data_IF_936745156081
#
_entry.id   IF_936745156081
#
_cell.length_a   1.000
_cell.length_b   1.000
_cell.length_c   1.000
_cell.angle_alpha   90.00
_cell.angle_beta   90.00
_cell.angle_gamma   90.00
#
_symmetry.space_group_name_H-M   'P 1'
#
loop_
_entity.id
_entity.type
_entity.pdbx_description
1 polymer ?
#
# COMPACT_ATOMS: atom_id res chain seq x y z
N UNK A 1 -4.36 20.71 10.01
CA UNK A 1 -4.54 19.57 10.68
C UNK A 1 -6.01 19.54 10.86
N UNK A 2 -6.81 19.17 11.19
CA UNK A 2 -8.23 18.95 11.58
C UNK A 2 -8.15 17.71 13.00
N UNK A 3 -8.76 18.24 13.72
CA UNK A 3 -9.17 17.08 15.68
C UNK A 3 -11.01 16.50 15.29
N UNK A 4 -10.86 15.21 15.02
CA UNK A 4 -12.11 15.00 14.96
C UNK A 4 -12.25 13.46 16.03
N UNK A 5 -13.83 13.28 16.67
CA UNK A 5 -13.64 11.90 17.30
C UNK A 5 -14.07 11.09 15.77
N UNK A 6 -13.16 9.48 16.32
CA UNK A 6 -13.70 8.12 15.24
C UNK A 6 -13.56 7.09 15.89
N UNK A 7 -14.46 6.31 15.29
CA UNK A 7 -14.30 4.66 15.26
C UNK A 7 -14.46 3.96 14.63
N UNK A 8 -13.11 2.88 14.88
CA UNK A 8 -13.56 1.73 13.15
C UNK A 8 -14.71 1.72 12.99
N UNK A 9 -15.92 1.44 13.70
CA UNK A 9 -17.09 1.02 13.26
C UNK A 9 -18.28 1.39 14.56
N UNK A 10 -19.16 2.07 14.33
CA UNK A 10 -20.41 2.40 15.09
C UNK A 10 -20.48 2.19 16.40
N UNK A 11 -19.94 0.75 16.56
CA UNK A 11 -20.34 0.10 18.56
C UNK A 11 -19.22 0.42 18.94
N UNK A 12 -18.10 0.68 18.14
CA UNK A 12 -16.70 0.80 18.71
C UNK A 12 -16.85 1.91 19.93
N UNK A 13 -15.85 2.57 20.53
CA UNK A 13 -15.88 3.65 21.75
C UNK A 13 -15.05 4.27 20.68
N UNK A 14 -15.43 5.83 20.61
CA UNK A 14 -14.84 7.22 19.62
C UNK A 14 -13.70 6.98 20.70
N UNK A 15 -12.51 7.43 19.65
CA UNK A 15 -11.42 8.03 20.22
C UNK A 15 -11.11 9.56 19.49
N UNK A 16 -10.27 10.37 19.98
CA UNK A 16 -9.33 11.71 19.34
C UNK A 16 -8.81 10.67 18.34
N UNK A 17 -9.08 12.00 16.77
CA UNK A 17 -8.40 11.56 16.04
C UNK A 17 -8.19 12.73 15.47
N UNK A 18 -6.39 13.10 14.75
CA UNK A 18 -5.82 14.06 14.47
C UNK A 18 -5.33 13.78 13.16
N UNK A 19 -5.59 14.45 11.82
CA UNK A 19 -5.09 14.41 10.33
C UNK A 19 -5.30 15.14 10.12
N UNK A 20 -4.88 15.31 8.04
CA UNK A 20 -4.85 16.54 7.61
C UNK A 20 -6.31 16.77 7.09
N UNK A 21 -6.37 17.89 7.14
CA UNK A 21 -7.63 18.87 7.22
C UNK A 21 -8.54 18.55 5.90
N UNK A 22 -7.75 18.35 4.49
CA UNK A 22 -8.70 17.70 2.92
C UNK A 22 -8.86 15.93 3.36
N UNK A 23 -8.31 15.35 4.36
CA UNK A 23 -8.61 13.93 4.37
C UNK A 23 -10.46 13.63 5.28
N UNK A 24 -10.74 13.01 4.55
CA UNK A 24 -12.43 12.41 5.50
C UNK A 24 -12.62 11.82 6.30
N UNK A 25 -13.86 11.36 6.70
CA UNK A 25 -14.38 11.18 8.52
C UNK A 25 -14.01 9.77 8.24
N UNK A 26 -13.82 8.71 7.04
CA UNK A 26 -13.95 7.21 6.40
C UNK A 26 -12.12 6.82 6.85
N UNK A 27 -11.53 8.36 6.26
CA UNK A 27 -9.66 8.24 6.84
C UNK A 27 -9.50 8.79 8.27
N UNK A 28 -10.37 8.67 8.86
CA UNK A 28 -10.39 8.97 10.23
C UNK A 28 -10.75 7.71 11.19
N UNK A 29 -11.62 6.78 10.66
CA UNK A 29 -12.46 6.10 11.30
C UNK A 29 -11.09 4.56 11.31
N UNK A 30 -10.63 5.17 9.59
CA UNK A 30 -9.58 4.06 9.34
C UNK A 30 -8.18 3.98 10.05
N UNK A 31 -8.11 5.37 10.14
CA UNK A 31 -6.51 5.79 11.42
C UNK A 31 -7.20 5.12 12.82
N UNK A 32 -8.59 5.86 13.39
CA UNK A 32 -8.67 4.82 14.39
C UNK A 32 -8.59 3.15 14.59
N UNK A 33 -9.24 2.56 13.55
CA UNK A 33 -8.76 1.43 13.66
C UNK A 33 -7.31 0.70 13.69
N UNK A 34 -6.49 1.21 12.69
CA UNK A 34 -5.12 0.48 12.15
C UNK A 34 -4.04 1.20 13.37
N UNK A 35 -3.93 2.27 14.26
CA UNK A 35 -3.67 3.11 14.91
C UNK A 35 -3.28 2.00 16.31
N UNK A 36 -2.65 1.27 16.98
CA UNK A 36 -2.25 0.96 18.02
C UNK A 36 -3.19 1.80 19.08
N UNK A 37 -3.35 0.50 20.43
CA UNK A 37 -4.06 1.06 21.45
C UNK A 37 -5.46 1.59 21.26
N UNK A 38 -5.91 2.54 22.61
CA UNK A 38 -7.33 3.03 22.42
C UNK A 38 -7.69 4.61 22.81
N UNK A 39 -6.20 4.67 22.93
CA UNK A 39 -5.88 6.60 23.68
C UNK A 39 -6.30 7.42 22.18
N UNK A 40 -6.16 8.48 22.40
CA UNK A 40 -5.93 9.85 21.21
C UNK A 40 -4.82 9.49 20.30
N UNK A 41 -5.15 9.56 19.17
CA UNK A 41 -3.80 8.66 17.59
C UNK A 41 -3.81 10.25 17.11
N UNK A 42 -2.61 11.10 16.45
CA UNK A 42 -2.23 11.70 15.33
C UNK A 42 -1.70 11.19 14.27
N UNK A 43 -1.87 11.20 12.64
CA UNK A 43 -1.63 10.33 11.93
C UNK A 43 0.01 10.30 11.89
N UNK A 44 0.61 11.59 11.88
CA UNK A 44 2.16 12.09 11.85
C UNK A 44 2.82 11.03 13.22
N UNK A 45 2.63 11.12 14.24
CA UNK A 45 2.97 10.04 15.28
C UNK A 45 3.01 8.41 14.66
N UNK A 46 1.49 7.98 14.36
CA UNK A 46 1.15 6.91 14.37
C UNK A 46 2.13 6.20 12.50
N UNK A 47 2.10 6.99 11.91
CA UNK A 47 3.33 7.36 10.52
C UNK A 47 4.40 7.01 11.35
N UNK A 48 5.21 7.80 11.79
CA UNK A 48 5.98 7.95 12.54
C UNK A 48 6.94 6.57 13.19
N UNK A 49 5.90 6.01 13.77
CA UNK A 49 6.33 4.77 14.64
C UNK A 49 6.44 3.34 14.11
N UNK A 50 6.18 3.45 12.89
CA UNK A 50 6.23 2.08 11.81
C UNK A 50 7.39 2.67 10.56
N UNK A 51 7.62 4.10 10.49
CA UNK A 51 8.75 4.66 9.22
C UNK A 51 10.02 4.62 9.91
N UNK A 52 10.29 5.01 11.18
CA UNK A 52 11.51 5.22 11.82
C UNK A 52 12.45 3.82 11.98
N UNK A 53 11.62 2.59 12.63
CA UNK A 53 12.14 1.37 11.75
C UNK A 53 12.63 0.79 11.03
N UNK A 54 11.74 1.12 9.75
CA UNK A 54 11.80 0.84 8.35
C UNK A 54 13.18 1.46 7.51
N UNK A 55 12.79 2.63 7.99
CA UNK A 55 13.73 3.83 7.16
C UNK A 55 15.28 3.79 8.06
N UNK A 56 15.66 2.89 9.13
CA UNK A 56 16.47 3.19 10.78
C UNK A 56 17.78 2.90 9.21
N UNK A 57 18.18 2.06 8.85
CA UNK A 57 19.41 1.44 7.72
C UNK A 57 19.04 1.66 6.15
N UNK A 58 17.85 2.80 5.46
CA UNK A 58 17.79 2.77 4.41
C UNK A 58 17.83 4.39 4.42
N UNK A 59 17.97 4.82 5.25
CA UNK A 59 17.82 6.52 5.52
C UNK A 59 16.59 7.36 5.36
N UNK A 60 16.94 8.88 5.38
CA UNK A 60 15.95 9.92 5.27
C UNK A 60 15.17 9.77 3.99
N UNK A 61 15.89 9.38 2.32
CA UNK A 61 15.15 9.05 1.36
C UNK A 61 14.23 8.29 1.32
N UNK A 62 14.02 6.81 2.22
CA UNK A 62 12.94 6.26 2.00
C UNK A 62 11.61 6.65 2.85
N UNK A 63 11.86 7.19 4.08
CA UNK A 63 11.19 7.60 5.26
C UNK A 63 10.67 8.77 3.96
N UNK A 64 11.06 9.18 3.79
CA UNK A 64 10.40 10.94 2.68
C UNK A 64 9.65 10.29 1.97
N UNK A 65 9.71 9.37 1.27
CA UNK A 65 9.20 8.99 -0.08
C UNK A 65 7.99 7.68 1.13
N UNK A 66 7.77 7.60 2.04
CA UNK A 66 7.14 6.63 2.85
C UNK A 66 5.89 7.85 3.18
N UNK A 67 6.91 8.88 3.78
CA UNK A 67 5.53 9.91 4.08
C UNK A 67 5.07 10.74 3.01
N UNK A 68 5.40 11.24 1.79
CA UNK A 68 4.97 11.10 0.74
C UNK A 68 4.14 10.31 0.04
N UNK A 69 4.28 9.29 0.10
CA UNK A 69 2.99 7.86 -0.40
C UNK A 69 1.60 8.50 0.68
N UNK A 70 1.81 8.05 2.40
CA UNK A 70 1.04 8.23 2.63
C UNK A 70 -0.09 9.61 2.73
N UNK A 71 0.63 10.93 2.81
CA UNK A 71 0.23 12.42 2.87
C UNK A 71 -0.69 12.46 1.60
N UNK A 72 -0.44 11.58 -0.01
CA UNK A 72 -0.95 11.92 -1.19
C UNK A 72 -1.54 10.80 -0.64
N UNK A 73 -2.05 10.08 -0.13
CA UNK A 73 -3.03 8.34 0.02
C UNK A 73 -2.74 7.30 -1.18
N UNK A 74 -1.31 7.23 -1.60
CA UNK A 74 -1.24 6.73 -2.63
C UNK A 74 -0.47 5.17 -2.01
N UNK A 75 -0.40 5.16 -0.69
CA UNK A 75 -0.14 3.51 -0.08
C UNK A 75 0.01 3.75 1.35
N UNK A 76 0.25 2.62 1.93
CA UNK A 76 0.15 1.93 3.07
C UNK A 76 0.69 1.11 3.46
N UNK A 77 1.22 0.53 4.48
CA UNK A 77 1.52 -0.95 4.76
C UNK A 77 0.22 -1.08 5.75
N UNK A 78 -0.04 -2.71 5.36
CA UNK A 78 -0.71 -3.45 6.42
C UNK A 78 -0.74 -3.65 7.45
N UNK A 79 -1.63 -3.68 8.46
CA UNK A 79 -2.09 -3.38 9.94
C UNK A 79 -0.85 -3.93 10.81
N UNK A 80 -0.30 -5.35 10.71
CA UNK A 80 1.02 -5.71 10.62
C UNK A 80 2.02 -5.02 10.81
N UNK A 81 2.62 -4.12 9.91
CA UNK A 81 3.69 -3.30 9.72
C UNK A 81 2.79 -1.88 10.86
N UNK A 82 1.99 -1.39 10.60
CA UNK A 82 1.66 -0.43 11.57
C UNK A 82 1.70 -0.58 13.72
N UNK A 83 1.50 -2.04 13.52
CA UNK A 83 1.86 -2.56 14.65
C UNK A 83 3.37 -2.86 14.88
N UNK A 84 4.07 -2.88 13.97
CA UNK A 84 5.43 -3.61 14.51
C UNK A 84 5.90 -4.79 14.18
N UNK A 85 5.23 -5.37 13.99
CA UNK A 85 4.69 -7.09 13.93
C UNK A 85 4.41 -7.60 12.55
N UNK A 86 5.67 -6.87 11.58
CA UNK A 86 5.68 -7.61 10.27
C UNK A 86 6.52 -8.88 9.97
N UNK A 87 5.93 -10.45 10.89
CA UNK A 87 6.26 -11.21 10.64
C UNK A 87 6.45 -11.63 9.32
N UNK A 88 5.65 -13.24 9.26
CA UNK A 88 6.41 -13.73 7.80
C UNK A 88 5.56 -13.23 6.39
N UNK A 89 4.60 -12.35 6.69
CA UNK A 89 4.08 -11.84 5.39
C UNK A 89 3.87 -10.54 5.50
N UNK A 90 4.55 -9.25 5.43
CA UNK A 90 4.32 -7.89 5.40
C UNK A 90 3.36 -7.64 4.26
N UNK A 91 3.14 -6.58 4.56
CA UNK A 91 1.80 -5.98 2.84
C UNK A 91 2.40 -4.97 2.73
N UNK A 92 2.23 -4.59 1.65
CA UNK A 92 1.82 -2.93 1.55
C UNK A 92 0.67 -2.94 0.15
N UNK A 93 -0.29 -1.93 0.29
CA UNK A 93 -1.64 -1.72 -0.72
C UNK A 93 -1.02 0.19 -1.24
N UNK A 94 -1.16 -0.22 -2.50
CA UNK A 94 -1.02 0.65 -3.46
C UNK A 94 -2.51 1.13 -3.89
N UNK A 95 -2.98 2.78 -3.94
CA UNK A 95 -4.63 3.30 -4.23
C UNK A 95 -4.15 3.79 -5.68
N UNK A 96 -4.64 2.77 -6.37
CA UNK A 96 -4.48 3.10 -7.80
C UNK A 96 -5.27 4.59 -8.15
N UNK A 97 -6.06 4.98 -8.02
CA UNK A 97 -6.56 6.46 -8.39
C UNK A 97 -5.63 7.48 -7.88
N UNK A 98 -5.05 7.56 -7.00
CA UNK A 98 -4.22 8.07 -6.25
C UNK A 98 -3.11 8.28 -7.23
N UNK A 99 -2.71 8.38 -8.30
CA UNK A 99 -1.81 7.99 -9.09
C UNK A 99 -2.06 8.96 -10.41
N UNK A 100 -3.29 9.07 -10.76
CA UNK A 100 -3.84 9.95 -11.69
C UNK A 100 -3.38 11.37 -11.22
N UNK A 101 -2.87 11.91 -12.29
CA UNK A 101 -2.24 13.28 -12.29
C UNK A 101 -3.26 14.86 -12.41
N UNK A 102 -3.18 15.65 -12.76
CA UNK A 102 -3.91 16.82 -12.55
C UNK A 102 -4.94 16.57 -14.01
N UNK A 103 -4.63 16.00 -15.08
CA UNK A 103 -4.96 15.71 -16.62
C UNK A 103 -5.73 14.49 -16.55
N UNK A 104 -5.52 14.26 -15.10
CA UNK A 104 -6.89 12.70 -15.17
C UNK A 104 -5.66 11.43 -16.14
N UNK A 105 -4.88 11.52 -16.20
CA UNK A 105 -3.45 10.49 -16.83
C UNK A 105 -2.79 9.78 -15.56
N UNK A 106 -2.87 8.12 -15.99
CA UNK A 106 -2.32 7.68 -14.73
C UNK A 106 -0.48 7.97 -15.00
N UNK A 107 0.08 8.57 -13.76
CA UNK A 107 1.44 8.50 -13.65
C UNK A 107 2.16 7.12 -13.59
N UNK A 108 2.43 6.47 -14.29
CA UNK A 108 3.07 5.18 -14.61
C UNK A 108 4.40 4.93 -13.51
N UNK A 109 4.94 6.14 -13.93
CA UNK A 109 6.42 6.44 -13.50
C UNK A 109 6.45 6.44 -11.89
N UNK A 110 6.02 7.27 -11.33
CA UNK A 110 5.48 7.54 -9.68
C UNK A 110 5.00 6.01 -9.21
N UNK A 111 3.80 5.19 -9.47
CA UNK A 111 3.67 3.92 -9.72
C UNK A 111 4.67 2.99 -9.34
N UNK A 112 5.40 3.06 -10.12
CA UNK A 112 6.64 1.92 -10.19
C UNK A 112 7.16 2.74 -9.33
N UNK A 113 7.53 3.79 -9.13
CA UNK A 113 8.73 4.22 -8.00
C UNK A 113 8.17 3.97 -6.75
N UNK A 114 6.60 4.03 -6.36
CA UNK A 114 5.91 3.71 -5.01
C UNK A 114 6.09 2.29 -5.10
N UNK A 115 5.83 1.46 -5.72
CA UNK A 115 5.96 -0.20 -6.06
C UNK A 115 7.68 -0.46 -5.26
N UNK A 116 8.23 0.08 -6.17
CA UNK A 116 10.03 0.10 -5.52
C UNK A 116 10.04 0.74 -4.00
N UNK A 117 9.23 1.49 -3.65
CA UNK A 117 9.24 1.96 -2.19
C UNK A 117 8.44 0.61 -1.17
N UNK A 118 7.60 0.28 -1.71
CA UNK A 118 7.04 -0.62 -1.09
C UNK A 118 7.90 -1.98 -0.58
N UNK A 119 8.97 -2.14 -1.56
CA UNK A 119 9.72 -3.54 -1.38
C UNK A 119 10.51 -3.20 -0.48
N UNK A 120 11.21 -2.17 -0.81
CA UNK A 120 12.72 -1.47 -0.12
C UNK A 120 11.44 -1.90 1.68
N UNK A 121 10.61 -1.03 1.78
CA UNK A 121 10.47 -0.80 2.85
C UNK A 121 9.89 -2.41 3.94
N UNK A 122 9.69 -3.21 2.60
CA UNK A 122 8.79 -4.27 3.40
C UNK A 122 10.05 -5.61 3.68
N UNK A 123 10.78 -5.30 2.91
CA UNK A 123 12.11 -5.91 3.14
C UNK A 123 12.84 -5.15 4.53
N UNK A 124 13.14 -4.09 4.71
CA UNK A 124 13.68 -3.55 6.09
C UNK A 124 12.55 -3.47 6.93
N UNK A 125 11.52 -3.93 6.53
CA UNK A 125 10.31 -3.77 8.04
C UNK A 125 10.65 -5.54 8.80
N UNK A 126 10.50 -5.96 7.57
CA UNK A 126 10.73 -7.65 7.55
C UNK A 126 11.85 -8.61 7.30
N UNK A 127 13.32 -8.49 7.84
CA UNK A 127 14.53 -8.96 6.74
C UNK A 127 14.85 -10.17 6.57
N UNK A 128 13.38 -11.16 7.68
CA UNK A 128 13.88 -12.28 8.01
C UNK A 128 12.33 -13.31 6.94
N UNK A 129 11.51 -12.36 6.45
CA UNK A 129 10.38 -12.62 5.62
C UNK A 129 10.68 -13.51 4.38
N UNK A 130 10.15 -14.21 3.94
CA UNK A 130 10.74 -15.10 2.74
C UNK A 130 9.48 -14.62 1.40
N UNK A 131 8.52 -14.30 1.76
CA UNK A 131 7.55 -13.74 1.28
C UNK A 131 7.08 -12.27 1.68
N UNK A 132 6.68 -11.13 0.64
CA UNK A 132 6.11 -9.57 0.86
C UNK A 132 5.40 -9.67 -0.31
N UNK A 133 4.25 -8.68 0.17
CA UNK A 133 3.11 -8.89 -0.25
C UNK A 133 2.83 -7.43 -0.83
N UNK A 134 3.07 -7.07 -2.45
CA UNK A 134 2.78 -5.64 -2.84
C UNK A 134 1.44 -5.73 -3.88
N UNK A 135 -0.14 -4.89 -3.01
CA UNK A 135 -0.67 -5.19 -3.81
C UNK A 135 -1.76 -3.89 -3.78
N UNK A 136 -2.75 -3.86 -4.76
CA UNK A 136 -3.21 -2.55 -5.52
C UNK A 136 -4.57 -2.68 -5.16
N UNK A 137 -5.41 -1.08 -4.94
CA UNK A 137 -6.72 -1.27 -4.18
C UNK A 137 -7.47 -0.21 -5.37
N UNK A 138 -8.64 -0.40 -5.38
CA UNK A 138 -9.81 0.69 -6.24
C UNK A 138 -9.21 0.46 -7.48
N UNK A 139 -8.97 -0.28 -8.05
CA UNK A 139 -9.05 -0.51 -9.56
C UNK A 139 -10.71 0.21 -10.32
N UNK A 140 -11.32 -0.08 -9.91
CA UNK A 140 -12.85 0.18 -9.92
C UNK A 140 -12.73 1.72 -10.20
N UNK A 141 -12.47 2.14 -9.49
CA UNK A 141 -12.18 3.63 -9.00
C UNK A 141 -11.10 4.17 -10.45
N UNK A 142 -9.97 3.55 -10.20
CA UNK A 142 -9.28 4.18 -11.48
C UNK A 142 -10.05 4.05 -13.20
N UNK A 143 -10.87 2.60 -13.14
CA UNK A 143 -11.53 2.69 -13.95
C UNK A 143 -12.86 3.22 -14.42
N UNK A 144 -13.55 3.68 -13.43
CA UNK A 144 -14.42 4.75 -13.53
C UNK A 144 -14.23 6.10 -13.92
N UNK A 145 -13.30 6.57 -13.68
CA UNK A 145 -11.82 8.06 -13.73
C UNK A 145 -11.48 7.87 -14.65
N UNK A 146 -11.37 6.61 -15.88
CA UNK A 146 -11.17 6.64 -17.44
C UNK A 146 -12.11 6.37 -18.43
N UNK A 147 -13.19 6.12 -17.48
CA UNK A 147 -14.18 6.11 -18.43
C UNK A 147 -14.86 4.81 -18.93
N UNK A 148 -13.68 3.92 -18.26
CA UNK A 148 -14.30 2.04 -18.94
C UNK A 148 -14.91 1.41 -18.03
N UNK A 149 -15.51 0.83 -18.62
CA UNK A 149 -16.78 -0.28 -17.91
C UNK A 149 -15.88 -1.15 -17.93
N UNK A 150 -15.96 -1.65 -16.19
CA UNK A 150 -14.89 -2.40 -15.20
C UNK A 150 -15.68 -4.16 -16.20
N UNK A 151 -16.37 -4.35 -16.36
CA UNK A 151 -16.74 -5.75 -17.00
C UNK A 151 -16.33 -5.70 -18.76
N UNK A 152 -15.21 -4.68 -19.21
CA UNK A 152 -15.10 -4.90 -20.55
C UNK A 152 -13.81 -5.24 -20.52
N UNK A 153 -13.43 -5.48 -22.02
CA UNK A 153 -11.83 -6.05 -22.19
C UNK A 153 -10.89 -5.05 -22.11
N UNK A 154 -11.21 -3.71 -22.53
CA UNK A 154 -10.39 -2.38 -22.16
C UNK A 154 -10.27 -2.37 -20.39
N UNK A 155 -10.63 -3.33 -19.66
CA UNK A 155 -10.80 -2.95 -18.42
C UNK A 155 -9.25 -4.10 -17.87
N UNK A 156 -9.97 -5.07 -18.43
CA UNK A 156 -9.38 -6.63 -17.92
C UNK A 156 -7.55 -6.10 -18.93
N UNK A 157 -7.19 -5.18 -19.86
CA UNK A 157 -6.03 -4.88 -20.16
C UNK A 157 -4.82 -4.34 -19.65
N UNK A 158 -6.23 -2.99 -18.90
CA UNK A 158 -5.14 -2.21 -17.75
C UNK A 158 -4.85 -3.11 -16.91
N UNK A 159 -5.73 -3.85 -16.37
CA UNK A 159 -5.58 -4.81 -14.80
C UNK A 159 -4.13 -5.67 -15.20
N UNK A 160 -4.20 -5.98 -16.35
CA UNK A 160 -3.13 -6.83 -16.84
C UNK A 160 -1.56 -5.76 -17.07
N UNK A 161 -1.98 -4.97 -17.47
CA UNK A 161 -0.60 -4.13 -17.98
C UNK A 161 -0.36 -3.81 -16.40
N UNK A 162 -1.14 -3.18 -15.20
CA UNK A 162 -0.78 -2.64 -14.17
C UNK A 162 -0.58 -3.68 -13.72
N UNK A 163 -0.48 -5.27 -13.13
CA UNK A 163 -0.21 -5.88 -12.77
C UNK A 163 1.14 -6.52 -13.66
N UNK A 164 1.42 -6.36 -14.64
CA UNK A 164 2.83 -6.99 -15.34
C UNK A 164 3.84 -5.54 -14.74
N UNK A 165 3.51 -4.25 -14.83
CA UNK A 165 4.54 -3.36 -14.30
C UNK A 165 4.34 -3.87 -12.77
N UNK A 166 3.57 -3.76 -11.54
CA UNK A 166 3.90 -4.02 -10.49
C UNK A 166 4.50 -4.64 -10.37
N UNK A 167 5.05 -6.69 -10.72
CA UNK A 167 5.13 -7.60 -10.59
C UNK A 167 7.04 -7.10 -11.23
N UNK A 168 6.98 -6.98 -12.58
CA UNK A 168 8.23 -6.48 -13.18
C UNK A 168 9.43 -5.58 -12.16
N UNK A 169 8.58 -4.77 -11.83
CA UNK A 169 9.06 -3.43 -10.74
C UNK A 169 9.51 -4.09 -9.56
N UNK A 170 8.45 -4.53 -8.71
CA UNK A 170 9.03 -5.67 -7.89
C UNK A 170 10.03 -6.18 -7.30
N UNK A 171 9.77 -7.52 -8.46
CA UNK A 171 11.38 -8.04 -8.54
C UNK A 171 12.39 -7.70 -9.17
N UNK A 172 12.17 -6.94 -9.74
CA UNK A 172 13.71 -6.06 -10.21
C UNK A 172 14.70 -4.75 -8.77
N UNK A 173 13.47 -5.10 -7.78
CA UNK A 173 13.75 -4.12 -6.97
C UNK A 173 14.10 -5.66 -5.61
N UNK A 174 13.32 -5.97 -5.61
CA UNK A 174 13.96 -7.32 -4.87
C UNK A 174 15.08 -7.77 -5.29
N UNK A 175 15.66 -8.07 -6.60
CA UNK A 175 16.83 -8.70 -6.99
C UNK A 175 17.88 -7.41 -7.07
N UNK A 176 17.67 -6.19 -6.75
CA UNK A 176 18.25 -5.51 -6.27
C UNK A 176 19.03 -5.52 -4.44
N UNK A 177 18.52 -5.62 -4.00
CA UNK A 177 18.10 -5.68 -2.53
C UNK A 177 18.98 -7.37 -2.12
N UNK A 178 19.37 -8.60 -2.82
CA UNK A 178 19.50 -9.92 -2.72
C UNK A 178 20.69 -9.67 -2.28
N UNK A 179 20.96 -10.17 -0.81
CA UNK A 179 22.40 -10.48 -0.28
C UNK A 179 22.93 -11.40 -0.72
N UNK A 180 24.45 -11.56 -1.33
CA UNK A 180 24.75 -12.88 -1.39
C UNK A 180 24.85 -14.02 -0.71
N UNK A 181 24.30 -14.84 -1.12
CA UNK A 181 24.30 -16.14 -0.42
C UNK A 181 22.73 -16.28 0.09
N UNK A 182 21.49 -15.55 0.40
CA UNK A 182 20.31 -15.56 0.79
C UNK A 182 19.67 -16.28 -0.50
N UNK A 183 18.81 -17.07 -0.55
CA UNK A 183 18.06 -17.95 -1.45
C UNK A 183 16.89 -17.12 -1.39
N UNK A 184 16.96 -16.46 -2.71
CA UNK A 184 15.85 -15.92 -3.44
C UNK A 184 14.93 -17.31 -3.46
N UNK A 185 13.38 -17.10 -3.35
CA UNK A 185 12.23 -17.75 -3.91
C UNK A 185 12.91 -18.00 -5.47
N UNK A 186 13.03 -19.49 -6.22
CA UNK A 186 12.60 -19.41 -7.46
C UNK A 186 11.53 -18.58 -8.37
N UNK A 187 12.04 -17.76 -9.18
CA UNK A 187 11.01 -16.81 -9.87
C UNK A 187 9.25 -17.96 -10.44
N UNK A 188 9.12 -18.98 -10.07
CA UNK A 188 8.06 -19.64 -10.63
C UNK A 188 6.92 -18.77 -10.34
N UNK A 189 6.54 -18.36 -11.18
CA UNK A 189 4.99 -17.81 -11.41
C UNK A 189 4.17 -18.65 -10.91
N UNK A 190 3.79 -19.24 -9.48
CA UNK A 190 3.05 -20.23 -9.36
C UNK A 190 1.41 -19.01 -8.93
N UNK A 191 1.33 -18.47 -10.03
CA UNK A 191 -0.06 -18.21 -10.06
C UNK A 191 -1.18 -19.11 -10.44
N UNK A 192 -2.39 -19.01 -9.21
CA UNK A 192 -3.30 -20.27 -9.10
C UNK A 192 -4.23 -19.54 -10.34
N UNK A 193 -4.11 -20.35 -11.40
CA UNK A 193 -5.03 -20.28 -12.60
C UNK A 193 -6.74 -19.61 -11.61
N UNK A 194 -7.26 -18.73 -12.04
CA UNK A 194 -8.52 -18.43 -11.48
C UNK A 194 -9.21 -19.43 -12.16
N UNK A 195 -10.05 -19.69 -10.75
CA UNK A 195 -10.88 -21.01 -10.50
C UNK A 195 -12.08 -21.03 -12.26
N UNK A 196 -12.22 -22.10 -12.74
CA UNK A 196 -12.85 -22.07 -14.26
C UNK A 196 -14.37 -21.87 -13.52
N UNK A 197 -14.86 -21.75 -12.97
CA UNK A 197 -16.38 -21.46 -12.35
C UNK A 197 -16.60 -20.54 -11.70
N UNK A 198 -16.66 -19.25 -12.69
CA UNK A 198 -17.07 -17.74 -12.31
C UNK A 198 -17.86 -18.24 -13.94
N UNK A 199 -19.17 -18.45 -13.74
CA UNK A 199 -20.14 -18.11 -14.46
C UNK A 199 -20.40 -16.63 -14.73
N UNK A 200 -19.69 -16.13 -15.92
CA UNK A 200 -20.37 -14.75 -16.17
C UNK A 200 -21.82 -14.48 -16.55
N UNK A 201 -22.74 -14.13 -15.50
CA UNK A 201 -23.93 -14.08 -16.02
C UNK A 201 -24.05 -12.37 -15.95
#
# INVERSE_FOLDING_TARGET
MRRTEAAPDPDAALRPVTLPASWDDSAAAALAALAPGEGAVTLAAAAQAWITPVAADAGSPLADRLHRLLLLRRGAPTEAVWHCRAGDAPGFVLNLPAFLDSDGQFDLADFALAVETAVIALTAAAPDARDIDVGMADLAGLLAHLGIDYGSEAARDVARGLAAVLRGRADAASGRLARPGHALRPADCDWRAPSADTPVR
#
